data_IF_643972052104
#
_entry.id   IF_643972052104
#
_cell.length_a   1.000
_cell.length_b   1.000
_cell.length_c   1.000
_cell.angle_alpha   90.00
_cell.angle_beta   90.00
_cell.angle_gamma   90.00
#
_symmetry.space_group_name_H-M   'P 1'
#
loop_
_entity.id
_entity.type
_entity.pdbx_description
1 polymer ?
#
# COMPACT_ATOMS: atom_id res chain seq x y z
N UNK A 1 -21.82 -13.59 4.20
CA UNK A 1 -20.70 -12.99 2.69
C UNK A 1 -19.65 -13.33 2.56
N UNK A 2 -18.66 -14.53 2.70
CA UNK A 2 -17.38 -15.06 2.34
C UNK A 2 -16.58 -14.23 1.18
N UNK A 3 -15.90 -13.07 1.79
CA UNK A 3 -15.10 -12.68 0.59
C UNK A 3 -13.67 -13.94 0.80
N UNK A 4 -13.69 -14.31 -0.27
CA UNK A 4 -12.48 -14.87 -1.14
C UNK A 4 -10.74 -13.91 -1.23
N UNK A 5 -10.49 -13.64 -0.84
CA UNK A 5 -9.51 -12.44 -1.50
C UNK A 5 -8.59 -14.35 -1.77
N UNK A 6 -8.45 -13.85 -3.46
CA UNK A 6 -7.15 -14.15 -4.23
C UNK A 6 -6.24 -13.65 -4.08
N UNK A 7 -5.49 -15.16 -3.51
CA UNK A 7 -3.78 -14.74 -3.60
C UNK A 7 -3.09 -14.20 -4.37
N UNK A 8 -3.01 -12.92 -4.58
CA UNK A 8 -2.70 -12.52 -6.09
C UNK A 8 -1.15 -12.92 -5.99
N UNK A 9 -0.85 -13.45 -7.34
CA UNK A 9 0.66 -14.29 -7.43
C UNK A 9 1.79 -12.70 -8.23
N UNK A 10 2.55 -13.02 -7.95
CA UNK A 10 4.00 -12.05 -8.69
C UNK A 10 3.76 -11.53 -9.85
N UNK A 11 2.81 -11.83 -10.69
CA UNK A 11 2.58 -11.25 -12.13
C UNK A 11 1.75 -10.46 -11.92
N UNK A 12 0.27 -10.73 -11.19
CA UNK A 12 -0.88 -10.07 -11.05
C UNK A 12 -0.72 -9.06 -10.27
N UNK A 13 0.25 -8.62 -9.62
CA UNK A 13 0.49 -7.69 -8.84
C UNK A 13 1.93 -6.71 -9.65
N UNK A 14 2.51 -7.32 -10.20
CA UNK A 14 3.18 -6.11 -11.30
C UNK A 14 2.45 -5.60 -12.18
N UNK A 15 1.21 -6.37 -12.44
CA UNK A 15 0.44 -6.02 -14.02
C UNK A 15 -0.90 -5.24 -13.42
N UNK A 16 -1.42 -5.29 -12.33
CA UNK A 16 -2.66 -5.24 -12.22
C UNK A 16 -3.59 -6.39 -12.07
N UNK A 17 -4.36 -6.66 -11.12
CA UNK A 17 -5.55 -8.04 -11.59
C UNK A 17 -6.25 -7.91 -12.43
N UNK A 18 -6.09 -8.85 -13.44
CA UNK A 18 -7.00 -8.81 -14.78
C UNK A 18 -8.17 -9.77 -13.96
N UNK A 19 -9.34 -8.40 -14.92
CA UNK A 19 -11.09 -9.38 -14.82
C UNK A 19 -11.08 -10.19 -15.53
N UNK A 20 -11.18 -11.58 -15.67
CA UNK A 20 -10.86 -12.22 -16.91
C UNK A 20 -12.53 -11.48 -17.91
N UNK A 21 -13.05 -10.66 -18.12
CA UNK A 21 -13.77 -10.41 -18.74
C UNK A 21 -13.72 -8.56 -19.40
N UNK A 22 -12.49 -8.24 -18.99
CA UNK A 22 -12.99 -6.72 -19.66
C UNK A 22 -11.94 -6.04 -20.68
N UNK A 23 -11.75 -5.57 -21.65
CA UNK A 23 -10.92 -5.18 -22.28
C UNK A 23 -9.98 -4.18 -22.08
N UNK A 24 -10.37 -3.26 -20.64
CA UNK A 24 -10.02 -2.08 -20.06
C UNK A 24 -8.33 -2.45 -19.46
N UNK A 25 -7.57 -1.63 -20.93
CA UNK A 25 -6.83 -1.41 -20.48
C UNK A 25 -6.38 -0.50 -18.89
N UNK A 26 -5.74 -1.27 -18.07
CA UNK A 26 -5.52 -0.35 -16.82
C UNK A 26 -4.49 0.78 -17.32
N UNK A 27 -4.53 2.11 -16.45
CA UNK A 27 -3.44 2.72 -16.25
C UNK A 27 -2.07 2.02 -15.54
N UNK A 28 -1.04 1.95 -16.65
CA UNK A 28 0.20 1.56 -15.97
C UNK A 28 0.79 2.80 -14.45
N UNK A 29 1.42 2.07 -13.93
CA UNK A 29 2.34 2.74 -12.78
C UNK A 29 2.65 3.52 -13.25
N UNK A 30 3.18 4.66 -12.47
CA UNK A 30 4.46 6.02 -13.37
C UNK A 30 5.65 5.22 -12.85
N UNK A 31 5.27 4.79 -11.74
CA UNK A 31 7.10 3.96 -11.15
C UNK A 31 6.99 2.72 -10.68
N UNK A 32 8.64 2.34 -11.40
CA UNK A 32 8.96 0.58 -11.04
C UNK A 32 9.38 0.98 -9.67
N UNK A 33 9.14 -0.24 -8.70
CA UNK A 33 9.52 -0.23 -7.83
C UNK A 33 9.96 -1.60 -7.76
N UNK A 34 11.45 -1.91 -7.44
CA UNK A 34 11.65 -3.54 -7.68
C UNK A 34 11.49 -4.22 -6.17
N UNK A 35 11.40 -3.50 -5.42
CA UNK A 35 10.84 -4.00 -4.19
C UNK A 35 9.68 -3.08 -3.53
N UNK A 36 8.13 -3.76 -3.40
CA UNK A 36 7.60 -3.01 -2.63
C UNK A 36 6.50 -3.55 -2.24
N UNK A 37 5.60 -3.71 -1.13
CA UNK A 37 4.56 -3.61 -0.33
C UNK A 37 3.39 -2.86 -0.71
N UNK A 38 2.21 -3.63 -0.34
CA UNK A 38 1.15 -3.01 -0.86
C UNK A 38 -0.54 -2.76 0.23
N UNK A 39 -1.29 -1.58 -0.08
CA UNK A 39 -2.33 -2.21 0.19
C UNK A 39 -3.40 -1.80 -0.14
N UNK A 40 -4.83 -2.36 -0.07
CA UNK A 40 -5.84 -2.44 -1.02
C UNK A 40 -7.02 -1.76 0.33
N UNK A 41 -7.79 -0.52 0.13
CA UNK A 41 -8.77 0.30 0.79
C UNK A 41 -9.80 0.38 -0.22
N UNK A 42 -10.76 -0.89 0.15
CA UNK A 42 -12.36 -0.36 0.05
C UNK A 42 -12.77 0.91 0.70
N UNK A 43 -13.34 1.74 -0.40
CA UNK A 43 -14.65 2.74 0.22
C UNK A 43 -15.88 2.34 0.39
N UNK A 44 -15.80 2.50 2.18
CA UNK A 44 -17.76 2.36 1.90
C UNK A 44 -18.53 3.62 1.33
N UNK A 45 -19.29 2.56 0.21
CA UNK A 45 -19.92 3.90 -0.54
C UNK A 45 -21.22 3.50 -1.17
N UNK A 46 -22.27 4.09 -0.89
CA UNK A 46 -23.98 3.51 -1.13
C UNK A 46 -23.81 3.21 -2.60
N UNK A 47 -23.25 3.23 -3.54
CA UNK A 47 -23.21 2.60 -5.40
C UNK A 47 -23.40 1.33 -5.18
N UNK A 48 -23.86 0.83 -6.13
CA UNK A 48 -23.92 -0.39 -6.71
C UNK A 48 -22.65 -1.20 -7.38
N UNK A 49 -21.44 0.06 -7.56
CA UNK A 49 -20.23 -0.25 -7.83
C UNK A 49 -18.97 0.07 -6.74
N UNK A 50 -18.21 -0.84 -6.52
CA UNK A 50 -17.19 -1.01 -5.59
C UNK A 50 -15.87 0.44 -5.91
N UNK A 51 -15.88 1.19 -4.65
CA UNK A 51 -14.50 1.95 -5.16
C UNK A 51 -13.73 1.55 -4.01
N UNK A 52 -12.21 2.29 -4.37
CA UNK A 52 -11.36 1.35 -4.16
C UNK A 52 -10.18 2.48 -4.34
N UNK A 53 -9.06 2.30 -3.48
CA UNK A 53 -8.22 2.60 -3.31
C UNK A 53 -6.67 1.50 -3.46
N UNK A 54 -5.47 1.60 -4.74
CA UNK A 54 -4.42 0.83 -3.92
C UNK A 54 -3.47 1.71 -4.12
N UNK A 55 -2.76 0.87 -2.83
CA UNK A 55 -1.67 1.97 -2.88
C UNK A 55 -0.30 0.74 -2.73
N UNK A 56 0.42 1.69 -3.61
CA UNK A 56 2.32 0.86 -3.46
C UNK A 56 3.38 1.76 -3.06
N UNK A 57 3.72 1.02 -2.12
CA UNK A 57 4.93 1.75 -1.02
C UNK A 57 6.51 1.27 -1.57
N UNK A 58 7.40 1.77 -2.13
CA UNK A 58 8.78 0.93 -2.02
C UNK A 58 9.10 0.50 -0.75
N UNK A 59 9.98 -0.36 -0.78
CA UNK A 59 10.59 -1.14 0.35
C UNK A 59 11.94 -0.80 0.32
N UNK A 60 12.59 -0.77 -0.25
CA UNK A 60 14.35 -0.28 -0.31
C UNK A 60 14.43 0.66 -0.42
N UNK A 61 14.83 0.71 0.91
CA UNK A 61 15.18 2.57 1.45
C UNK A 61 16.60 2.24 2.03
N UNK A 62 17.57 3.06 1.29
CA UNK A 62 19.07 3.43 1.52
C UNK A 62 19.28 3.75 3.41
N UNK A 63 19.94 3.22 3.90
CA UNK A 63 19.99 3.40 5.78
C UNK A 63 20.81 4.77 6.18
N UNK A 64 21.32 6.03 4.80
CA UNK A 64 22.29 6.77 5.08
C UNK A 64 21.33 7.79 5.28
N UNK A 65 20.32 8.58 5.31
CA UNK A 65 19.52 9.93 5.98
C UNK A 65 18.89 10.43 7.08
N UNK A 66 19.31 11.28 7.78
CA UNK A 66 18.65 11.64 8.76
C UNK A 66 16.95 11.95 8.74
N UNK A 67 16.30 12.02 7.59
CA UNK A 67 15.25 12.01 7.58
C UNK A 67 14.66 10.87 6.47
N UNK A 68 14.03 10.04 6.53
CA UNK A 68 13.67 8.97 5.69
C UNK A 68 12.68 8.97 4.70
N UNK A 69 12.28 8.76 3.54
CA UNK A 69 11.21 9.23 2.66
C UNK A 69 10.51 7.97 2.24
N UNK A 70 9.43 7.64 2.18
CA UNK A 70 8.96 6.83 1.29
C UNK A 70 8.12 6.84 0.43
N UNK A 71 8.37 6.79 -0.97
CA UNK A 71 7.40 6.94 -1.84
C UNK A 71 6.32 5.72 -2.66
N UNK A 72 5.06 6.45 -2.55
CA UNK A 72 4.15 5.35 -2.55
C UNK A 72 3.08 6.20 -4.19
N UNK A 73 2.85 5.00 -4.97
CA UNK A 73 1.36 5.49 -6.36
C UNK A 73 0.61 5.14 -5.18
N UNK A 74 -0.65 5.82 -5.34
CA UNK A 74 -1.99 5.73 -5.31
C UNK A 74 -2.99 4.96 -6.19
N UNK A 75 -3.63 4.09 -6.69
CA UNK A 75 -4.67 4.52 -8.05
C UNK A 75 -5.84 4.42 -7.01
N UNK A 76 -6.56 5.28 -7.85
CA UNK A 76 -7.98 5.80 -7.34
C UNK A 76 -9.00 5.46 -8.43
N UNK A 77 -9.57 4.21 -7.88
CA UNK A 77 -10.75 3.81 -9.24
C UNK A 77 -11.79 4.58 -9.82
N UNK A 78 -12.48 5.03 -9.26
CA UNK A 78 -12.94 6.35 -9.78
C UNK A 78 -12.93 6.74 -10.75
N UNK A 79 -11.28 7.49 -10.44
CA UNK A 79 -10.78 8.29 -11.34
C UNK A 79 -10.24 7.57 -12.49
N UNK A 80 -9.85 6.34 -12.45
CA UNK A 80 -8.85 5.61 -13.25
C UNK A 80 -7.70 6.19 -13.57
N UNK A 81 -6.79 6.67 -12.10
CA UNK A 81 -5.41 7.54 -12.25
C UNK A 81 -4.67 6.84 -10.99
N UNK A 82 -3.29 7.10 -11.05
CA UNK A 82 -2.16 6.80 -10.40
C UNK A 82 -1.82 8.12 -10.02
N UNK A 83 -2.04 8.10 -8.58
CA UNK A 83 -0.71 9.75 -8.03
C UNK A 83 0.37 8.90 -7.26
N UNK A 84 1.22 9.98 -7.33
CA UNK A 84 2.66 9.61 -6.73
C UNK A 84 2.57 10.72 -5.66
N UNK A 85 3.03 10.51 -4.14
CA UNK A 85 3.48 10.97 -3.33
C UNK A 85 4.01 10.42 -2.24
N UNK A 86 5.08 11.21 -1.57
CA UNK A 86 5.98 10.76 -0.86
C UNK A 86 5.75 10.56 0.87
N UNK A 87 6.27 10.21 1.54
CA UNK A 87 5.59 10.23 3.01
C UNK A 87 6.72 10.12 4.23
N UNK A 88 6.95 10.68 4.76
CA UNK A 88 8.13 10.90 5.80
C UNK A 88 7.88 9.55 6.91
N UNK A 89 9.05 9.43 7.58
CA UNK A 89 9.14 8.12 8.57
C UNK A 89 10.17 8.84 9.11
N UNK A 90 10.17 7.74 10.15
CA UNK A 90 11.58 7.54 10.94
C UNK A 90 12.09 7.09 10.39
N UNK A 91 13.69 7.46 10.67
CA UNK A 91 15.27 6.64 9.94
C UNK A 91 15.09 5.15 10.17
N UNK A 92 14.73 4.81 11.27
CA UNK A 92 15.13 3.47 11.96
C UNK A 92 13.94 2.28 11.28
N UNK A 93 13.17 3.15 10.52
CA UNK A 93 11.24 2.22 9.71
C UNK A 93 12.19 1.83 8.44
N UNK A 94 11.82 0.24 8.21
CA UNK A 94 11.75 -0.33 7.15
C UNK A 94 11.01 -1.05 6.66
N UNK A 95 10.05 -1.23 5.69
CA UNK A 95 8.71 -1.71 5.42
C UNK A 95 9.59 -3.08 4.99
N UNK A 96 8.83 -4.31 4.66
CA UNK A 96 8.71 -5.53 4.62
C UNK A 96 8.34 -5.63 3.35
N UNK A 97 9.27 -6.13 1.94
CA UNK A 97 9.58 -6.37 0.95
C UNK A 97 7.95 -7.41 0.81
N UNK A 98 7.51 -7.41 -0.68
CA UNK A 98 6.17 -8.04 -0.97
C UNK A 98 5.12 -7.97 0.19
N UNK A 99 5.25 -7.70 1.72
CA UNK A 99 4.00 -7.35 2.11
C UNK A 99 2.45 -7.13 1.62
N UNK A 100 1.43 -7.26 2.31
CA UNK A 100 -0.38 -6.95 1.82
C UNK A 100 -0.12 -6.35 3.50
N UNK A 101 -0.73 -5.18 3.52
CA UNK A 101 -0.87 -4.72 4.52
C UNK A 101 -2.45 -5.05 4.73
N UNK A 102 -2.57 -4.88 6.61
CA UNK A 102 -3.44 -4.96 6.60
C UNK A 102 -4.64 -3.67 7.07
N UNK A 103 -5.52 -3.24 6.28
CA UNK A 103 -6.45 -2.11 6.62
C UNK A 103 -7.55 -2.40 7.60
N UNK A 104 -7.13 -1.38 8.59
CA UNK A 104 -8.26 -1.09 9.43
C UNK A 104 -8.95 0.07 9.59
N UNK A 105 -10.41 0.10 9.36
CA UNK A 105 -11.13 1.24 9.29
C UNK A 105 -10.58 2.52 8.38
N UNK A 106 -10.11 2.15 7.13
CA UNK A 106 -9.16 2.73 6.14
C UNK A 106 -7.77 3.39 6.61
N UNK A 107 -6.93 2.66 7.82
CA UNK A 107 -5.97 3.23 8.50
C UNK A 107 -4.82 1.98 7.83
N UNK A 108 -4.08 1.78 6.86
CA UNK A 108 -2.94 1.35 6.60
C UNK A 108 -1.86 0.81 7.67
N UNK A 109 -1.30 -0.78 7.51
CA UNK A 109 -0.94 -0.97 8.67
C UNK A 109 0.18 -2.10 8.30
N UNK A 110 1.24 -1.62 7.90
CA UNK A 110 2.49 -2.57 6.88
C UNK A 110 3.17 -3.58 8.16
N UNK A 111 3.58 -4.37 7.84
CA UNK A 111 4.83 -5.50 8.37
C UNK A 111 6.48 -4.60 7.95
N UNK A 112 6.46 -3.42 9.36
CA UNK A 112 7.91 -3.58 9.24
C UNK A 112 8.98 -3.90 9.77
N UNK A 113 10.32 -3.91 9.85
CA UNK A 113 11.46 -4.78 10.28
C UNK A 113 11.40 -4.33 12.03
N UNK A 114 12.56 -5.14 12.37
CA UNK A 114 12.56 -5.05 13.92
C UNK A 114 11.05 -5.25 14.88
N UNK A 115 10.19 -6.01 14.30
CA UNK A 115 8.84 -6.63 14.49
C UNK A 115 7.88 -4.90 15.34
N UNK A 116 8.33 -4.23 13.63
CA UNK A 116 7.77 -3.09 13.88
C UNK A 116 6.11 -3.08 13.01
N UNK A 117 4.80 -2.52 13.38
CA UNK A 117 3.86 -1.60 11.91
C UNK A 117 4.42 -0.45 11.94
N UNK A 118 4.39 0.07 10.21
CA UNK A 118 4.31 0.98 9.89
C UNK A 118 2.98 1.53 9.77
N UNK A 119 2.63 2.25 9.87
CA UNK A 119 0.74 2.83 9.84
C UNK A 119 1.23 4.63 9.24
N UNK A 120 0.12 3.93 8.22
CA UNK A 120 -0.61 5.20 7.55
C UNK A 120 -1.63 5.46 7.39
N UNK A 121 -2.23 6.86 7.89
CA UNK A 121 -3.90 7.24 8.05
C UNK A 121 -3.96 7.92 6.18
N UNK A 122 -4.42 7.69 5.31
CA UNK A 122 -4.23 8.23 4.04
C UNK A 122 -5.89 9.40 4.12
N UNK A 123 -6.80 9.64 5.47
CA UNK A 123 -7.72 10.38 5.23
C UNK A 123 -7.36 11.84 6.29
N UNK A 124 -5.93 11.55 7.39
CA UNK A 124 -5.11 12.88 8.14
C UNK A 124 -4.73 14.39 7.69
N UNK A 125 -5.13 13.82 5.95
CA UNK A 125 -3.78 15.01 5.06
C UNK A 125 -2.54 14.87 5.64
N UNK A 126 -1.60 14.07 6.71
CA UNK A 126 -0.68 13.54 6.98
C UNK A 126 0.33 13.14 5.84
N UNK A 127 1.34 13.23 5.59
CA UNK A 127 2.02 12.69 4.73
C UNK A 127 3.31 11.76 5.41
N UNK A 128 2.90 11.27 6.67
CA UNK A 128 3.71 10.50 7.68
C UNK A 128 3.32 8.88 7.90
N UNK A 129 5.02 8.12 7.94
CA UNK A 129 4.43 6.81 8.38
C UNK A 129 4.88 6.43 9.93
N UNK A 130 4.10 6.49 10.51
CA UNK A 130 4.17 6.49 12.43
C UNK A 130 4.91 4.59 12.27
N UNK A 131 5.71 3.93 13.76
CA UNK A 131 5.65 2.91 13.84
C UNK A 131 5.22 2.58 15.32
N UNK A 132 4.64 1.54 15.11
CA UNK A 132 3.86 0.51 16.57
C UNK A 132 5.36 -0.60 16.59
N UNK A 133 5.26 -0.41 17.85
CA UNK A 133 6.66 -1.64 18.08
C UNK A 133 5.56 -2.69 18.57
N UNK A 134 5.28 -4.08 18.25
CA UNK A 134 4.96 -5.38 18.37
C UNK A 134 5.02 -5.92 19.79
N UNK A 135 4.24 -6.28 20.44
CA UNK A 135 5.04 -6.68 21.85
C UNK A 135 5.76 -8.27 21.85
N UNK A 136 6.42 -8.65 22.48
CA UNK A 136 7.54 -9.33 22.51
C UNK A 136 6.60 -10.81 22.61
N UNK A 137 7.57 -12.11 21.74
CA UNK A 137 7.15 -13.33 22.40
C UNK A 137 7.83 -13.24 23.67
N UNK A 138 7.43 -13.70 25.08
CA UNK A 138 8.27 -14.30 25.70
C UNK A 138 8.31 -15.37 25.49
#
# INVERSE_FOLDING_TARGET
MAFFFAVATRRDILFGIPSPNSTTKFPKPRVYFEDLCMAFLAEDHPSVDMRYKFIRAKCDFSANEEMKTVPIETFNSKTSTWNFSTLSCAPTLSLCSWSVATVVKGVVHWYAAQRNLAVYDPQSGERHLSSIKLPGLN
#
